data_IF_358238296153
#
_entry.id   IF_358238296153
#
_cell.length_a   1.000
_cell.length_b   1.000
_cell.length_c   1.000
_cell.angle_alpha   90.00
_cell.angle_beta   90.00
_cell.angle_gamma   90.00
#
_symmetry.space_group_name_H-M   'P 1'
#
loop_
_entity.id
_entity.type
_entity.pdbx_description
1 polymer ?
#
# COMPACT_ATOMS: atom_id res chain seq x y z
N UNK A 1 15.84 5.72 -21.62
CA UNK A 1 15.12 5.53 -22.72
C UNK A 1 13.78 5.29 -22.80
N UNK A 2 13.27 6.06 -21.58
CA UNK A 2 11.72 6.28 -21.98
C UNK A 2 11.43 7.49 -22.44
N UNK A 3 11.77 9.04 -22.99
CA UNK A 3 11.70 10.14 -23.63
C UNK A 3 11.35 9.67 -25.07
N UNK A 4 11.71 8.74 -25.86
CA UNK A 4 11.73 8.54 -27.19
C UNK A 4 10.38 7.88 -27.26
N UNK A 5 9.54 7.73 -26.66
CA UNK A 5 8.02 6.92 -26.76
C UNK A 5 6.97 7.75 -26.62
N UNK A 6 6.87 8.87 -25.52
CA UNK A 6 5.91 9.29 -25.36
C UNK A 6 5.51 10.66 -26.57
N UNK A 7 4.87 10.73 -26.95
CA UNK A 7 4.49 12.01 -27.53
C UNK A 7 3.15 13.21 -26.78
N UNK A 8 2.45 12.16 -26.28
CA UNK A 8 1.20 12.93 -25.92
C UNK A 8 1.30 12.97 -24.26
N UNK A 9 0.63 13.84 -23.56
CA UNK A 9 0.54 14.08 -22.32
C UNK A 9 0.38 13.29 -21.72
N UNK A 10 -0.66 12.70 -22.01
CA UNK A 10 -1.59 11.01 -21.26
C UNK A 10 -0.13 10.26 -21.00
N UNK A 11 0.55 9.96 -22.37
CA UNK A 11 1.27 9.25 -22.42
C UNK A 11 2.65 9.40 -21.04
N UNK A 12 3.02 10.92 -21.21
CA UNK A 12 4.15 11.59 -20.43
C UNK A 12 3.52 10.91 -18.86
N UNK A 13 2.31 11.12 -18.77
CA UNK A 13 2.04 11.33 -17.19
C UNK A 13 1.55 9.34 -16.76
N UNK A 14 0.86 8.71 -17.67
CA UNK A 14 1.04 7.34 -17.41
C UNK A 14 2.01 6.70 -16.99
N UNK A 15 3.12 7.08 -17.91
CA UNK A 15 4.58 6.47 -17.69
C UNK A 15 5.10 7.08 -16.30
N UNK A 16 4.82 7.87 -16.24
CA UNK A 16 5.66 8.15 -14.69
C UNK A 16 4.79 7.50 -13.53
N UNK A 17 3.23 7.52 -13.95
CA UNK A 17 2.42 6.42 -12.73
C UNK A 17 2.68 5.32 -12.72
N UNK A 18 3.55 4.45 -13.70
CA UNK A 18 3.88 3.90 -14.02
C UNK A 18 5.45 3.25 -13.50
N UNK A 19 6.12 4.53 -13.39
CA UNK A 19 7.75 4.14 -12.72
C UNK A 19 7.36 4.10 -11.44
N UNK A 20 6.71 5.31 -10.78
CA UNK A 20 6.24 5.73 -9.26
C UNK A 20 5.43 4.33 -8.87
N UNK A 21 4.56 3.95 -9.33
CA UNK A 21 3.86 2.54 -9.26
C UNK A 21 5.44 1.52 -8.68
N UNK A 22 6.01 1.06 -9.80
CA UNK A 22 7.20 0.02 -9.81
C UNK A 22 8.10 0.88 -8.59
N UNK A 23 8.81 2.11 -8.60
CA UNK A 23 9.61 2.06 -7.48
C UNK A 23 8.99 1.75 -5.89
N UNK A 24 8.03 2.05 -5.80
CA UNK A 24 6.86 1.47 -4.42
C UNK A 24 6.31 0.29 -4.44
N UNK A 25 6.37 -0.84 -5.61
CA UNK A 25 6.54 -2.60 -5.25
C UNK A 25 8.11 -2.43 -5.17
N UNK A 26 8.37 -2.34 -5.78
CA UNK A 26 10.45 -2.32 -5.23
C UNK A 26 10.56 -1.89 -3.87
N UNK A 27 9.92 -1.28 -3.33
CA UNK A 27 10.66 -0.76 -2.05
C UNK A 27 9.76 -1.88 -0.66
N UNK A 28 8.36 -1.97 -1.12
CA UNK A 28 7.76 -2.86 -0.27
C UNK A 28 8.70 -4.29 -0.51
N UNK A 29 8.82 -5.04 -1.48
CA UNK A 29 9.51 -6.08 -1.76
C UNK A 29 11.18 -5.80 -0.81
N UNK A 30 11.75 -4.55 -0.66
CA UNK A 30 13.15 -4.82 -0.14
C UNK A 30 13.02 -4.35 1.56
N UNK A 31 12.18 -4.00 1.89
CA UNK A 31 11.46 -3.80 3.32
C UNK A 31 11.00 -5.15 3.45
N UNK A 32 9.78 -6.32 2.70
CA UNK A 32 9.73 -7.21 3.50
C UNK A 32 10.62 -7.76 3.79
N UNK A 33 11.98 -8.55 2.65
CA UNK A 33 12.87 -8.74 2.95
C UNK A 33 13.40 -8.30 4.21
N UNK A 34 13.94 -7.02 4.79
CA UNK A 34 14.57 -7.08 5.65
C UNK A 34 13.63 -7.38 7.23
N UNK A 35 12.32 -7.48 6.99
CA UNK A 35 11.76 -7.67 7.93
C UNK A 35 11.74 -9.25 8.65
N UNK A 36 12.15 -10.32 7.28
CA UNK A 36 12.38 -11.59 7.49
C UNK A 36 13.98 -11.58 7.64
N UNK A 37 14.78 -10.94 7.77
CA UNK A 37 16.02 -10.87 8.64
C UNK A 37 16.46 -10.24 10.02
N UNK A 38 15.12 -9.46 10.11
CA UNK A 38 15.41 -8.86 11.49
C UNK A 38 14.87 -10.29 12.64
N UNK A 39 15.37 -10.67 13.22
CA UNK A 39 15.15 -11.31 14.22
C UNK A 39 15.26 -11.15 15.83
N UNK A 40 15.91 -10.03 16.19
CA UNK A 40 16.11 -9.26 17.24
C UNK A 40 15.84 -8.33 17.74
N UNK A 41 15.37 -7.47 16.93
CA UNK A 41 14.70 -6.36 17.29
C UNK A 41 13.40 -5.89 16.93
N UNK A 42 12.78 -6.04 17.82
CA UNK A 42 11.04 -6.02 17.48
C UNK A 42 10.68 -4.91 17.07
N UNK A 43 11.53 -3.89 17.93
CA UNK A 43 10.78 -2.31 17.53
C UNK A 43 11.45 -2.02 16.11
N UNK A 44 12.58 -2.07 15.84
CA UNK A 44 12.93 -2.06 13.90
C UNK A 44 11.93 -2.85 13.39
N UNK A 45 11.35 -3.89 13.67
CA UNK A 45 10.42 -4.91 12.85
C UNK A 45 8.87 -4.28 13.00
N UNK A 46 8.63 -4.22 13.73
CA UNK A 46 7.27 -3.43 14.37
C UNK A 46 7.50 -1.91 13.09
N UNK A 47 8.24 -1.12 13.14
CA UNK A 47 8.23 0.33 12.48
C UNK A 47 8.25 -0.12 11.01
N UNK A 48 9.37 -1.13 10.11
CA UNK A 48 8.95 -1.48 8.91
C UNK A 48 7.68 -2.25 8.46
N UNK A 49 7.00 -3.24 9.45
CA UNK A 49 5.66 -3.67 9.07
C UNK A 49 4.68 -2.69 9.33
N UNK A 50 4.41 -1.44 10.00
CA UNK A 50 4.02 -0.21 9.78
C UNK A 50 4.09 0.46 8.27
N UNK A 51 5.39 1.16 8.20
CA UNK A 51 5.79 1.45 7.11
C UNK A 51 5.33 0.30 5.67
N UNK A 52 5.65 -0.46 5.62
CA UNK A 52 5.24 -1.53 4.93
C UNK A 52 3.76 -1.38 4.54
N UNK A 53 2.80 -1.27 5.83
CA UNK A 53 1.70 -1.03 5.46
C UNK A 53 1.20 0.56 5.00
N UNK A 54 1.67 1.04 4.94
CA UNK A 54 1.05 2.12 4.39
C UNK A 54 1.94 2.83 2.60
N UNK A 55 2.77 1.83 2.55
CA UNK A 55 3.15 1.88 1.48
C UNK A 55 2.29 0.76 -0.01
N UNK A 56 1.57 -0.40 0.61
CA UNK A 56 0.57 -0.65 0.14
C UNK A 56 -0.51 -0.47 0.44
N UNK A 57 -0.88 0.42 1.31
CA UNK A 57 -2.06 1.28 1.32
C UNK A 57 -2.48 2.20 0.15
N UNK A 58 -1.15 3.08 0.07
CA UNK A 58 -0.78 3.86 -0.92
C UNK A 58 -1.25 3.29 -2.67
N UNK A 59 -0.60 2.41 -2.57
CA UNK A 59 -0.41 1.50 -4.14
C UNK A 59 -1.83 1.09 -4.07
N UNK A 60 -2.62 0.06 -3.14
CA UNK A 60 -3.81 -0.60 -3.44
C UNK A 60 -5.18 0.11 -3.71
N UNK A 61 -5.32 1.29 -2.88
CA UNK A 61 -6.36 2.11 -2.80
C UNK A 61 -6.60 3.16 -3.97
N UNK A 62 -7.04 2.83 -5.27
CA UNK A 62 -6.98 3.90 -6.25
C UNK A 62 -8.09 5.19 -5.47
N UNK A 63 -7.70 6.32 -5.82
CA UNK A 63 -8.46 7.52 -5.64
C UNK A 63 -10.06 7.11 -5.66
N UNK A 64 -10.18 6.32 -7.17
CA UNK A 64 -11.81 6.07 -7.26
C UNK A 64 -12.47 5.27 -6.46
N UNK A 65 -12.16 4.57 -5.39
CA UNK A 65 -12.43 3.99 -4.26
C UNK A 65 -12.70 4.91 -3.21
N UNK A 66 -12.49 5.80 -3.06
CA UNK A 66 -13.05 6.47 -2.16
C UNK A 66 -14.30 7.43 -2.12
N UNK A 67 -15.22 6.84 -3.51
CA UNK A 67 -16.63 7.22 -3.65
C UNK A 67 -17.31 5.72 -3.82
N UNK A 68 -17.14 4.23 -3.07
CA UNK A 68 -17.75 3.67 -3.57
C UNK A 68 -18.25 3.07 -1.79
N UNK A 69 -19.79 2.27 -1.97
CA UNK A 69 -20.09 2.04 -0.62
C UNK A 69 -20.18 0.58 -0.21
N UNK A 70 -19.43 -0.07 -0.99
CA UNK A 70 -18.75 -1.08 -0.85
C UNK A 70 -17.84 -1.66 0.49
N UNK A 71 -17.77 -2.62 1.00
CA UNK A 71 -17.07 -3.38 1.71
C UNK A 71 -16.04 -3.90 1.25
N UNK A 72 -14.75 -3.58 0.76
CA UNK A 72 -13.82 -4.28 0.27
C UNK A 72 -12.71 -4.70 1.54
N UNK A 73 -12.40 -6.17 1.14
CA UNK A 73 -11.59 -6.70 2.10
C UNK A 73 -10.44 -7.43 1.24
N UNK A 74 -9.20 -6.35 1.44
CA UNK A 74 -7.80 -7.35 0.56
C UNK A 74 -6.77 -7.80 1.82
N UNK A 75 -6.48 -9.22 1.27
CA UNK A 75 -5.60 -10.10 1.90
C UNK A 75 -4.34 -10.39 1.07
N UNK A 76 -3.12 -10.40 1.57
CA UNK A 76 -2.24 -10.40 0.93
C UNK A 76 -0.86 -11.37 1.97
N UNK A 77 -0.73 -12.47 1.04
CA UNK A 77 0.25 -12.73 2.19
C UNK A 77 1.57 -13.13 1.54
N UNK A 78 2.59 -12.61 1.84
CA UNK A 78 4.05 -12.49 1.56
C UNK A 78 5.34 -13.84 1.54
N UNK A 79 4.56 -14.87 2.37
CA UNK A 79 4.82 -15.95 3.28
C UNK A 79 5.59 -15.14 5.05
N UNK A 80 6.09 -14.54 5.12
CA UNK A 80 7.00 -14.10 6.45
C UNK A 80 6.00 -13.01 6.90
N UNK A 81 5.23 -12.36 5.95
CA UNK A 81 4.34 -10.99 6.69
C UNK A 81 2.57 -11.11 6.08
N UNK A 82 1.91 -11.41 6.44
CA UNK A 82 0.10 -11.41 6.44
C UNK A 82 -0.37 -9.55 6.55
N UNK A 83 -0.88 -9.41 5.15
CA UNK A 83 -0.89 -7.73 4.90
C UNK A 83 -2.90 -8.17 5.14
N UNK A 84 -3.42 -8.09 5.83
CA UNK A 84 -5.06 -7.53 5.69
C UNK A 84 -5.60 -6.10 5.77
N UNK A 85 -6.35 -5.43 4.49
CA UNK A 85 -6.54 -4.45 4.88
C UNK A 85 -8.59 -3.97 4.39
N UNK A 86 -9.09 -3.84 5.75
CA UNK A 86 -10.06 -3.46 5.30
C UNK A 86 -11.00 -1.84 5.16
N UNK A 87 -11.68 -2.01 4.47
CA UNK A 87 -12.51 -0.67 3.93
C UNK A 87 -13.69 -0.75 4.10
N UNK A 88 -13.78 -0.08 5.74
CA UNK A 88 -15.53 0.04 6.37
C UNK A 88 -16.21 1.27 6.64
N UNK A 89 -16.47 2.35 5.44
CA UNK A 89 -17.08 3.20 5.69
C UNK A 89 -18.21 3.52 5.84
N UNK A 90 -18.64 3.49 7.24
CA UNK A 90 -20.13 4.43 7.70
C UNK A 90 -20.68 5.49 7.13
N UNK A 91 -21.99 5.72 6.38
CA UNK A 91 -22.19 7.51 6.00
C UNK A 91 -21.94 8.53 7.03
N UNK A 92 -21.40 9.36 6.33
CA UNK A 92 -21.14 10.46 6.91
C UNK A 92 -22.50 11.11 7.04
N UNK A 93 -22.30 11.28 8.75
CA UNK A 93 -23.22 11.88 9.62
C UNK A 93 -22.85 11.07 10.35
N UNK A 94 -22.18 12.27 11.35
CA UNK A 94 -21.64 12.69 13.05
C UNK A 94 -20.15 11.50 13.45
N UNK A 95 -19.37 12.77 13.53
CA UNK A 95 -18.33 12.28 14.70
C UNK A 95 -17.64 10.66 14.56
N UNK A 96 -16.00 11.28 14.62
CA UNK A 96 -15.28 10.03 14.76
C UNK A 96 -15.07 8.55 13.98
N UNK A 97 -13.88 9.40 13.55
CA UNK A 97 -12.81 8.17 12.14
C UNK A 97 -12.48 6.93 13.14
N UNK A 98 -12.83 6.39 13.24
CA UNK A 98 -11.60 5.11 13.99
C UNK A 98 -11.59 3.82 12.56
N UNK A 99 -10.35 4.14 12.23
CA UNK A 99 -9.83 2.98 11.15
C UNK A 99 -8.93 2.00 12.44
N UNK A 100 -9.31 0.85 12.22
CA UNK A 100 -8.95 -0.10 12.58
C UNK A 100 -7.64 -0.73 12.27
N UNK A 101 -6.69 -0.35 12.37
CA UNK A 101 -5.71 -1.52 11.60
C UNK A 101 -5.26 -2.84 12.37
N UNK A 102 -5.25 -3.48 11.64
CA UNK A 102 -4.48 -4.80 12.45
C UNK A 102 -3.91 -5.22 11.91
N UNK A 103 -2.42 -5.63 12.19
CA UNK A 103 -1.21 -6.25 11.96
C UNK A 103 -0.78 -7.71 12.19
N UNK A 104 -1.01 -8.83 11.84
CA UNK A 104 -0.61 -10.02 12.60
C UNK A 104 0.53 -10.51 11.96
N UNK A 105 1.05 -10.77 13.12
CA UNK A 105 3.02 -11.47 12.74
C UNK A 105 3.20 -12.81 12.89
#
# INVERSE_FOLDING_TARGET
MLATILKSRYATQTTISIIDTFVKVRAIGKTVKEIAVIEKDNKKKEALTQKTGQLISDLIIPESMHNREDEASIELNFAVVKFKYSVKRKQKNAKNIIAKKEVEV
#
